data_IF_466556135025
#
_entry.id   IF_466556135025
#
_cell.length_a   1.000
_cell.length_b   1.000
_cell.length_c   1.000
_cell.angle_alpha   90.00
_cell.angle_beta   90.00
_cell.angle_gamma   90.00
#
_symmetry.space_group_name_H-M   'P 1'
#
loop_
_entity.id
_entity.type
_entity.pdbx_description
1 polymer ?
#
# COMPACT_ATOMS: atom_id res chain seq x y z
N UNK A 1 9.47 -54.82 17.29
CA UNK A 1 9.27 -53.47 17.17
C UNK A 1 8.87 -53.39 15.51
N UNK A 2 7.48 -52.66 16.46
CA UNK A 2 6.87 -52.23 15.06
C UNK A 2 6.76 -50.77 14.95
N UNK A 3 6.94 -50.86 13.46
CA UNK A 3 7.24 -50.04 12.22
C UNK A 3 6.50 -48.59 12.77
N UNK A 4 7.03 -47.14 13.33
CA UNK A 4 6.35 -46.46 13.38
C UNK A 4 5.89 -45.90 12.24
N UNK A 5 4.54 -46.13 11.67
CA UNK A 5 3.76 -45.80 10.93
C UNK A 5 4.10 -43.93 11.06
N UNK A 6 5.04 -43.59 9.86
CA UNK A 6 5.13 -42.15 10.17
C UNK A 6 3.70 -41.32 10.33
N UNK A 7 3.01 -40.79 11.06
CA UNK A 7 1.48 -40.32 11.20
C UNK A 7 1.87 -39.52 9.76
N UNK A 8 1.17 -39.65 8.78
CA UNK A 8 0.54 -38.63 7.24
C UNK A 8 0.79 -37.37 8.44
N UNK A 9 1.25 -36.40 7.85
CA UNK A 9 1.16 -34.86 7.92
C UNK A 9 -0.41 -34.40 7.85
N UNK A 10 -0.50 -34.12 8.95
CA UNK A 10 -1.99 -33.42 9.07
C UNK A 10 -1.67 -32.73 8.25
N UNK A 11 -2.95 -32.65 7.14
CA UNK A 11 -3.24 -31.66 5.71
C UNK A 11 -3.47 -30.03 6.79
N UNK A 12 -2.25 -29.10 6.71
CA UNK A 12 -2.99 -28.03 7.04
C UNK A 12 -4.13 -27.94 6.14
N UNK A 13 -5.15 -26.86 6.90
CA UNK A 13 -6.36 -26.47 6.63
C UNK A 13 -5.47 -25.38 5.80
N UNK A 14 -6.05 -26.28 4.40
CA UNK A 14 -6.03 -25.08 2.92
C UNK A 14 -6.74 -24.07 3.82
N UNK A 15 -6.70 -22.59 3.26
CA UNK A 15 -6.73 -21.55 3.65
C UNK A 15 -8.16 -21.41 2.23
N UNK A 16 -9.52 -21.29 2.99
CA UNK A 16 -10.04 -21.27 1.81
C UNK A 16 -10.21 -20.86 0.60
N UNK A 17 -10.46 -21.05 -0.31
CA UNK A 17 -9.77 -20.53 -1.81
C UNK A 17 -10.42 -19.20 -1.22
N UNK A 18 -9.66 -17.78 -1.80
CA UNK A 18 -9.98 -16.45 -1.79
C UNK A 18 -11.09 -16.58 -3.24
N UNK A 19 -12.50 -16.54 -2.75
CA UNK A 19 -13.19 -16.44 -3.97
C UNK A 19 -12.92 -15.46 -4.54
N UNK A 20 -12.31 -14.91 -5.46
CA UNK A 20 -11.71 -13.74 -6.55
C UNK A 20 -13.13 -13.29 -6.62
N UNK A 21 -14.15 -14.43 -7.14
CA UNK A 21 -15.79 -13.84 -7.78
C UNK A 21 -16.69 -12.97 -6.24
N UNK A 22 -16.08 -13.62 -5.34
CA UNK A 22 -16.76 -12.70 -4.31
C UNK A 22 -16.01 -11.59 -3.65
N UNK A 23 -14.92 -11.19 -3.76
CA UNK A 23 -14.08 -10.25 -3.82
C UNK A 23 -14.27 -9.14 -4.85
N UNK A 24 -14.24 -9.83 -6.45
CA UNK A 24 -14.78 -8.84 -7.48
C UNK A 24 -15.93 -8.80 -7.78
N UNK A 25 -17.02 -9.57 -7.14
CA UNK A 25 -18.77 -9.24 -6.95
C UNK A 25 -18.86 -8.05 -5.57
N UNK A 26 -18.63 -7.89 -4.83
CA UNK A 26 -18.42 -6.97 -3.82
C UNK A 26 -17.71 -5.96 -4.21
N UNK A 27 -16.48 -5.94 -5.81
CA UNK A 27 -16.13 -4.98 -6.15
C UNK A 27 -16.91 -4.51 -7.56
N UNK A 28 -18.10 -5.22 -7.77
CA UNK A 28 -19.40 -5.35 -8.80
C UNK A 28 -19.52 -3.70 -9.36
N UNK A 29 -18.44 -3.23 -10.25
CA UNK A 29 -18.95 -2.52 -11.21
C UNK A 29 -17.81 -0.97 -10.66
N UNK A 30 -17.33 -0.18 -11.14
CA UNK A 30 -15.96 0.74 -10.92
C UNK A 30 -16.53 2.12 -10.33
N UNK A 31 -17.74 1.82 -9.91
CA UNK A 31 -18.53 2.98 -8.63
C UNK A 31 -19.32 2.65 -7.67
N UNK A 32 -19.35 1.38 -7.56
CA UNK A 32 -20.42 0.78 -6.12
C UNK A 32 -19.04 -0.05 -5.25
N UNK A 33 -17.86 -0.52 -5.94
CA UNK A 33 -16.84 -1.51 -5.65
C UNK A 33 -16.89 -0.53 -4.15
N UNK A 34 -16.14 0.60 -4.63
CA UNK A 34 -15.25 1.43 -3.92
C UNK A 34 -15.82 1.83 -2.48
N UNK A 35 -17.12 1.95 -2.21
CA UNK A 35 -17.71 1.84 -1.30
C UNK A 35 -17.68 1.40 -0.36
N UNK A 36 -17.55 -0.37 -0.06
CA UNK A 36 -17.75 -0.95 0.49
C UNK A 36 -16.66 -1.56 1.60
N UNK A 37 -15.19 -1.05 1.02
CA UNK A 37 -13.90 -1.30 1.62
C UNK A 37 -13.03 0.25 2.70
N UNK A 38 -14.09 1.13 1.97
CA UNK A 38 -13.61 2.31 2.25
C UNK A 38 -13.97 3.62 3.49
N UNK A 39 -14.90 2.68 4.19
CA UNK A 39 -15.67 2.95 5.13
C UNK A 39 -16.08 4.24 5.31
N UNK A 40 -16.61 4.64 3.78
CA UNK A 40 -17.45 5.84 3.75
C UNK A 40 -16.75 6.79 3.20
N UNK A 41 -15.71 6.70 2.69
CA UNK A 41 -14.59 8.00 2.01
C UNK A 41 -15.04 7.70 0.50
N UNK A 42 -15.41 8.76 -0.38
CA UNK A 42 -15.74 9.09 -1.34
C UNK A 42 -15.02 10.26 -2.32
N UNK A 43 -15.19 9.72 -3.59
CA UNK A 43 -14.22 11.16 -4.25
C UNK A 43 -12.86 10.67 -4.91
N UNK A 44 -12.39 11.53 -5.81
CA UNK A 44 -11.44 11.54 -6.64
C UNK A 44 -10.16 11.22 -5.26
N UNK A 45 -9.38 10.27 -5.31
CA UNK A 45 -7.66 10.49 -4.67
C UNK A 45 -6.74 11.69 -5.15
N UNK A 46 -6.94 12.52 -3.77
CA UNK A 46 -5.34 13.08 -3.82
C UNK A 46 -4.23 12.43 -4.23
N UNK A 47 -3.38 12.98 -5.51
CA UNK A 47 -1.89 12.73 -5.32
C UNK A 47 -1.21 13.13 -4.42
N UNK A 48 -0.58 12.10 -4.07
CA UNK A 48 0.50 12.23 -2.45
C UNK A 48 1.54 13.53 -3.04
N UNK A 49 2.25 13.50 -4.49
CA UNK A 49 3.33 14.57 -4.91
C UNK A 49 2.18 15.78 -5.47
N UNK A 50 1.09 16.20 -4.91
CA UNK A 50 0.18 17.21 -5.46
C UNK A 50 1.24 18.66 -5.07
N UNK A 51 1.34 19.33 -5.99
CA UNK A 51 1.66 20.78 -5.28
C UNK A 51 0.96 22.05 -4.85
N UNK A 52 -0.67 21.40 -4.86
CA UNK A 52 -1.66 22.24 -4.36
C UNK A 52 -0.67 22.91 -2.70
N UNK A 53 -1.30 24.05 -2.72
CA UNK A 53 -0.47 24.98 -1.60
C UNK A 53 -1.24 24.04 -0.55
N UNK A 54 -2.74 24.64 -0.78
CA UNK A 54 -3.94 23.81 0.46
C UNK A 54 -3.30 22.59 0.98
N UNK A 55 -2.96 21.84 0.39
CA UNK A 55 -2.24 20.36 1.12
C UNK A 55 -1.08 20.27 1.15
N UNK A 56 0.00 20.92 0.49
CA UNK A 56 1.26 20.49 0.83
C UNK A 56 1.60 20.08 1.93
N UNK A 57 1.27 21.06 2.95
CA UNK A 57 1.88 21.03 4.71
C UNK A 57 1.58 19.42 4.98
N UNK A 58 -0.05 18.78 4.76
CA UNK A 58 -0.15 18.01 5.05
C UNK A 58 0.19 16.44 4.32
N UNK A 59 0.25 16.57 3.37
CA UNK A 59 1.16 15.66 2.39
C UNK A 59 2.21 15.27 2.85
N UNK A 60 3.21 16.80 2.97
CA UNK A 60 4.51 16.42 3.17
C UNK A 60 4.64 15.40 4.60
N UNK A 61 3.82 16.03 5.58
CA UNK A 61 3.61 15.17 6.71
C UNK A 61 3.26 13.71 6.60
N UNK A 62 2.70 13.29 5.38
CA UNK A 62 1.94 12.29 5.17
C UNK A 62 3.83 11.08 4.19
N UNK A 63 4.09 12.12 3.71
CA UNK A 63 5.47 11.54 2.54
C UNK A 63 6.57 11.23 4.01
N UNK A 64 6.72 12.40 4.66
CA UNK A 64 7.85 12.07 5.85
C UNK A 64 7.53 10.72 6.77
N UNK A 65 6.34 10.11 7.12
CA UNK A 65 5.96 9.31 8.06
C UNK A 65 6.35 7.83 6.95
N UNK A 66 5.76 7.88 5.72
CA UNK A 66 5.48 6.85 4.60
C UNK A 66 7.71 6.65 4.69
N UNK A 67 7.87 7.80 4.02
CA UNK A 67 9.51 7.31 3.73
C UNK A 67 10.21 7.10 5.39
N UNK A 68 9.65 7.39 6.53
CA UNK A 68 10.70 6.57 7.59
C UNK A 68 10.41 5.35 7.36
N UNK A 69 9.43 4.66 6.63
CA UNK A 69 9.03 3.27 7.12
C UNK A 69 9.65 2.31 5.81
N UNK A 70 9.88 3.33 4.82
CA UNK A 70 9.82 2.53 3.54
C UNK A 70 11.50 2.79 3.22
N UNK A 71 11.67 0.92 2.14
CA UNK A 71 13.35 0.67 2.16
C UNK A 71 12.94 0.18 1.03
N UNK A 72 14.32 -0.31 0.27
CA UNK A 72 14.59 -1.63 -0.75
C UNK A 72 14.29 -2.62 -0.03
N UNK A 73 13.37 -3.81 -0.67
CA UNK A 73 13.79 -4.98 -0.27
C UNK A 73 14.72 -5.60 -0.19
N UNK A 74 15.60 -6.84 0.12
CA UNK A 74 16.57 -7.34 0.21
C UNK A 74 16.10 -8.58 -0.72
N UNK A 75 16.01 -8.96 -2.22
CA UNK A 75 16.11 -9.68 -2.82
C UNK A 75 17.33 -10.31 -3.23
N UNK A 76 17.66 -11.74 -2.73
CA UNK A 76 19.01 -12.13 -2.64
C UNK A 76 19.41 -12.90 -4.08
N UNK A 77 20.12 -12.86 -4.65
CA UNK A 77 20.51 -13.90 -5.93
C UNK A 77 21.14 -15.07 -5.29
N UNK A 78 20.87 -15.98 -5.96
CA UNK A 78 21.91 -17.37 -5.73
C UNK A 78 23.06 -17.38 -5.58
N UNK A 79 24.34 -15.84 -5.88
CA UNK A 79 25.51 -16.04 -5.44
C UNK A 79 25.88 -14.39 -4.56
N UNK A 80 24.83 -14.08 -4.07
CA UNK A 80 25.84 -13.04 -3.07
C UNK A 80 24.95 -11.70 -2.91
N UNK A 81 25.10 -10.65 -3.64
CA UNK A 81 24.38 -9.73 -3.10
C UNK A 81 22.67 -8.90 -3.29
N UNK A 82 22.01 -8.46 -2.50
CA UNK A 82 20.80 -8.04 -3.25
C UNK A 82 20.77 -7.59 -4.63
N UNK A 83 19.30 -8.43 -5.26
CA UNK A 83 19.39 -7.75 -6.27
C UNK A 83 18.19 -6.67 -6.33
N UNK A 84 18.41 -5.33 -6.80
CA UNK A 84 18.07 -4.02 -6.87
C UNK A 84 16.77 -4.10 -8.21
N UNK A 85 15.70 -3.61 -7.53
CA UNK A 85 15.33 -3.84 -9.38
C UNK A 85 14.51 -2.10 -9.31
N UNK A 86 14.90 -1.69 -10.35
CA UNK A 86 13.76 -0.52 -10.97
C UNK A 86 12.85 -0.72 -11.41
N UNK A 87 11.98 -0.27 -10.60
CA UNK A 87 10.40 -0.46 -10.68
C UNK A 87 9.31 0.80 -10.13
N UNK A 88 8.33 0.80 -10.53
CA UNK A 88 7.30 1.66 -10.01
C UNK A 88 5.81 1.02 -9.27
N UNK A 89 5.27 1.39 -8.35
CA UNK A 89 3.62 0.78 -8.05
C UNK A 89 2.72 1.89 -7.37
N UNK A 90 1.97 1.91 -7.79
CA UNK A 90 0.88 2.97 -7.26
C UNK A 90 -0.07 2.33 -6.16
N UNK A 91 -0.31 2.95 -5.61
CA UNK A 91 -0.92 2.39 -4.32
C UNK A 91 -2.10 3.47 -4.13
N UNK A 92 -3.43 2.91 -3.77
CA UNK A 92 -4.22 3.76 -2.70
C UNK A 92 -4.66 3.61 -1.83
N UNK A 93 -4.86 4.87 -0.87
CA UNK A 93 -5.15 4.53 0.95
C UNK A 93 -5.96 5.81 1.37
N UNK A 94 -6.88 5.30 1.95
CA UNK A 94 -7.77 5.90 2.56
C UNK A 94 -7.44 6.22 4.22
N UNK A 95 -7.63 7.81 4.88
CA UNK A 95 -7.31 8.36 5.41
C UNK A 95 -8.61 9.16 6.39
N UNK A 96 -9.04 8.29 7.09
CA UNK A 96 -10.60 8.99 8.54
C UNK A 96 -9.63 10.35 8.77
N UNK A 97 -11.24 11.38 8.78
CA UNK A 97 -10.74 12.33 9.56
C UNK A 97 -10.06 12.85 10.61
N UNK A 98 -9.94 11.61 11.71
CA UNK A 98 -8.89 11.75 12.79
C UNK A 98 -7.53 11.16 12.49
N UNK A 99 -7.12 11.11 11.18
CA UNK A 99 -5.78 10.29 10.31
C UNK A 99 -5.98 8.47 10.85
N UNK A 100 -7.04 8.12 10.76
CA UNK A 100 -7.10 6.19 11.35
C UNK A 100 -6.82 5.95 9.64
N UNK A 101 -5.92 5.10 9.61
CA UNK A 101 -6.09 4.65 8.19
C UNK A 101 -7.22 3.73 8.35
N UNK A 102 -7.80 3.88 6.64
CA UNK A 102 -9.30 2.90 6.60
C UNK A 102 -8.55 1.79 5.48
N UNK A 103 -8.10 1.80 4.60
CA UNK A 103 -7.59 1.21 3.27
C UNK A 103 -6.48 1.38 3.00
N UNK A 104 -6.04 0.10 2.71
CA UNK A 104 -4.53 0.25 1.51
C UNK A 104 -5.12 -0.92 0.26
N UNK A 105 -4.77 0.31 -0.83
CA UNK A 105 -5.05 -0.95 -2.18
C UNK A 105 -3.92 -0.69 -3.01
N UNK A 106 -3.06 -1.64 -3.76
CA UNK A 106 -2.21 -1.80 -4.96
C UNK A 106 -2.95 -1.46 -6.41
N UNK A 107 -2.87 -0.36 -6.54
CA UNK A 107 -3.63 -0.38 -7.70
C UNK A 107 -2.77 -0.65 -9.24
N UNK A 108 -1.64 -0.18 -8.94
CA UNK A 108 -0.69 -1.13 -10.05
C UNK A 108 0.48 -1.52 -9.41
N UNK A 109 0.47 -2.97 -9.60
CA UNK A 109 1.75 -3.36 -8.89
C UNK A 109 3.15 -3.31 -9.85
N UNK A 110 3.91 -3.31 -9.14
CA UNK A 110 5.51 -3.13 -9.45
C UNK A 110 5.89 -4.41 -10.28
N UNK A 111 4.98 -5.33 -10.23
CA UNK A 111 5.40 -6.73 -10.74
C UNK A 111 6.20 -7.97 -9.92
N UNK A 112 6.82 -6.84 -8.86
CA UNK A 112 7.50 -8.04 -7.64
C UNK A 112 6.53 -8.03 -6.41
N UNK A 113 5.77 -9.03 -6.05
CA UNK A 113 4.96 -9.21 -4.76
C UNK A 113 5.84 -8.41 -3.54
N UNK A 114 6.99 -8.55 -3.35
CA UNK A 114 7.99 -7.59 -2.16
C UNK A 114 7.70 -6.79 -2.17
N UNK A 115 8.22 -5.78 -3.48
CA UNK A 115 8.14 -4.12 -3.30
C UNK A 115 6.63 -3.87 -2.86
N UNK A 116 5.54 -4.56 -3.71
CA UNK A 116 4.57 -3.69 -3.07
C UNK A 116 4.12 -4.58 -1.69
N UNK A 117 4.41 -5.57 -1.48
CA UNK A 117 4.35 -5.48 0.35
C UNK A 117 5.13 -4.66 1.18
N UNK A 118 6.29 -4.10 0.92
CA UNK A 118 7.38 -2.96 1.25
C UNK A 118 6.16 -1.62 1.32
N UNK A 119 6.01 -1.64 0.39
CA UNK A 119 5.26 0.32 0.03
C UNK A 119 3.83 0.13 1.13
N UNK A 120 3.30 -1.15 0.97
CA UNK A 120 1.76 -1.19 1.79
C UNK A 120 2.21 -1.39 3.28
N UNK A 121 3.18 -1.42 3.85
CA UNK A 121 3.64 -2.18 5.02
C UNK A 121 3.90 -0.63 5.20
N UNK A 122 4.95 0.28 4.78
CA UNK A 122 5.43 2.19 4.81
C UNK A 122 4.19 2.44 4.93
N UNK A 123 3.08 2.57 4.24
CA UNK A 123 1.64 3.26 4.73
C UNK A 123 1.10 2.83 5.87
N UNK A 124 0.80 1.63 6.17
CA UNK A 124 0.49 0.64 7.49
C UNK A 124 1.35 1.11 9.10
N UNK A 125 2.69 1.49 8.81
CA UNK A 125 3.50 1.89 9.81
C UNK A 125 3.61 3.21 9.78
N UNK A 126 3.30 4.00 9.18
CA UNK A 126 3.07 5.26 9.01
C UNK A 126 1.90 5.48 9.70
N UNK A 127 1.32 4.84 9.97
CA UNK A 127 0.20 5.15 10.98
C UNK A 127 0.35 5.40 11.90
N UNK A 128 -0.82 5.73 13.00
CA UNK A 128 -2.04 7.03 12.35
C UNK A 128 -1.31 8.14 12.02
N UNK A 129 -1.84 8.80 11.47
CA UNK A 129 -1.51 9.96 10.11
C UNK A 129 -2.16 10.84 11.10
N UNK A 130 -1.66 12.43 10.88
CA UNK A 130 -1.97 13.34 11.71
C UNK A 130 -3.63 13.45 10.84
N UNK A 131 -4.42 14.59 11.94
CA UNK A 131 -5.76 14.44 11.27
C UNK A 131 -6.18 15.36 10.27
N UNK A 132 -7.21 14.76 9.18
CA UNK A 132 -6.81 15.57 8.03
C UNK A 132 -7.35 16.87 8.30
N UNK A 133 -6.90 17.68 7.45
CA UNK A 133 -7.43 19.47 7.53
C UNK A 133 -8.78 19.41 6.32
N UNK A 134 -9.60 20.27 7.34
CA UNK A 134 -10.74 20.59 6.73
C UNK A 134 -10.75 20.41 5.17
N UNK A 135 -10.05 21.27 4.58
CA UNK A 135 -10.18 21.92 3.15
C UNK A 135 -9.86 20.60 2.83
N UNK A 136 -9.27 19.40 3.21
CA UNK A 136 -9.00 18.55 2.02
C UNK A 136 -10.51 17.48 2.14
N UNK A 137 -10.99 17.69 3.22
CA UNK A 137 -12.29 16.99 3.29
C UNK A 137 -13.40 17.49 2.38
N UNK A 138 -13.34 18.98 2.28
CA UNK A 138 -14.25 19.93 0.97
C UNK A 138 -13.67 19.30 0.05
N UNK A 139 -12.21 19.07 -0.36
CA UNK A 139 -12.36 18.71 -2.04
C UNK A 139 -12.93 17.44 -1.97
N UNK A 140 -12.94 16.44 -1.49
CA UNK A 140 -13.98 15.33 -1.52
C UNK A 140 -15.16 15.35 -1.85
N UNK A 141 -15.89 14.00 -2.12
CA UNK A 141 -17.43 14.25 -2.12
C UNK A 141 -18.48 14.33 -0.95
N UNK A 142 -19.37 14.76 -1.32
CA UNK A 142 -20.11 15.80 -0.31
C UNK A 142 -20.35 14.26 0.65
N UNK A 143 -20.10 14.39 2.01
CA UNK A 143 -20.49 13.02 3.07
C UNK A 143 -19.31 12.06 3.24
N UNK A 144 -18.21 12.58 2.15
CA UNK A 144 -17.07 11.39 2.79
C UNK A 144 -16.23 11.57 3.93
N UNK A 145 -16.32 10.22 4.63
CA UNK A 145 -15.94 10.47 5.84
C UNK A 145 -13.81 10.12 6.25
N UNK A 146 -13.23 10.57 4.99
CA UNK A 146 -12.11 11.04 4.99
C UNK A 146 -11.52 10.94 3.50
N UNK A 147 -10.44 10.69 3.22
CA UNK A 147 -9.68 11.49 2.16
C UNK A 147 -9.16 10.25 1.47
N UNK A 148 -8.88 10.01 0.34
CA UNK A 148 -8.30 9.15 -0.62
C UNK A 148 -7.12 9.67 -1.00
N UNK A 149 -6.07 8.92 -1.30
CA UNK A 149 -4.64 9.64 -1.38
C UNK A 149 -3.93 8.15 -2.58
N UNK A 150 -3.51 9.30 -3.61
CA UNK A 150 -2.75 8.19 -4.39
C UNK A 150 -0.84 8.43 -4.72
N UNK A 151 -0.82 7.29 -4.00
CA UNK A 151 1.12 7.45 -3.78
C UNK A 151 1.54 6.28 -5.18
N UNK A 152 2.48 7.37 -5.80
CA UNK A 152 3.34 6.33 -6.57
C UNK A 152 4.67 6.30 -5.42
N UNK A 153 5.31 4.98 -5.51
CA UNK A 153 6.11 4.69 -4.91
C UNK A 153 7.07 3.99 -6.17
N UNK A 154 8.35 4.99 -6.04
CA UNK A 154 9.77 4.53 -7.45
C UNK A 154 10.80 3.87 -6.57
N UNK A 155 10.67 2.94 -7.24
CA UNK A 155 12.36 2.12 -6.56
C UNK A 155 14.03 2.44 -8.27
N UNK A 156 14.14 3.48 -7.67
CA UNK A 156 15.15 3.99 -8.50
C UNK A 156 16.58 3.09 -8.35
N UNK A 157 17.25 2.46 -8.46
CA UNK A 157 18.59 1.94 -8.92
C UNK A 157 19.37 2.63 -9.09
N UNK A 158 20.07 3.35 -8.59
CA UNK A 158 21.09 4.69 -9.37
C UNK A 158 22.51 3.75 -9.12
N UNK A 159 22.89 3.05 -10.17
CA UNK A 159 24.36 2.72 -10.41
C UNK A 159 25.17 4.36 -10.31
N UNK A 160 25.27 5.00 -10.12
CA UNK A 160 26.11 5.92 -10.10
C UNK A 160 26.53 6.52 -8.43
N UNK A 161 25.97 6.19 -7.51
CA UNK A 161 25.68 6.40 -6.79
C UNK A 161 26.20 4.63 -6.20
N UNK A 162 25.70 3.36 -6.37
CA UNK A 162 26.67 2.49 -6.27
C UNK A 162 28.32 2.75 -6.46
N UNK A 163 28.89 3.26 -7.30
CA UNK A 163 29.77 3.09 -7.82
C UNK A 163 30.66 4.09 -6.89
N UNK A 164 29.92 5.30 -6.40
CA UNK A 164 30.62 6.38 -5.58
C UNK A 164 30.97 5.79 -4.28
N UNK A 165 29.99 4.86 -4.07
CA UNK A 165 30.55 4.18 -2.24
C UNK A 165 31.55 2.45 -2.34
N UNK A 166 32.35 2.62 -3.35
CA UNK A 166 32.82 1.31 -3.31
C UNK A 166 34.49 2.04 -3.03
#
# INVERSE_FOLDING_TARGET
MLPQVAAAPVPTPEPPPIDIRSALGRGGGAGSARGGGRGGIEGEPIPLDSTDAKFSDYLDRLRRRIKANWGFPCIKSATGPCDYKTTSLIVEFGILKDGRLQFVDVVKSSGFPIYDDYAVNAIKLGSPFPAVPPEMIVSMKRGSTGVAIMARFNYVVDTSLTNLLR
#
